data_IF_271196350045
#
_entry.id   IF_271196350045
#
_cell.length_a   1.000
_cell.length_b   1.000
_cell.length_c   1.000
_cell.angle_alpha   90.00
_cell.angle_beta   90.00
_cell.angle_gamma   90.00
#
_symmetry.space_group_name_H-M   'P 1'
#
loop_
_entity.id
_entity.type
_entity.pdbx_description
1 polymer ?
#
# COMPACT_ATOMS: atom_id res chain seq x y z
N UNK A 1 -21.45 -17.42 -12.90
CA UNK A 1 -22.23 -16.36 -13.55
C UNK A 1 -21.48 -15.02 -12.93
N UNK A 2 -20.68 -14.37 -14.32
CA UNK A 2 -20.09 -13.46 -14.13
C UNK A 2 -21.39 -12.21 -14.45
N UNK A 3 -21.12 -11.31 -12.73
CA UNK A 3 -22.55 -10.22 -12.93
C UNK A 3 -21.48 -9.13 -14.00
N UNK A 4 -22.68 -8.90 -14.96
CA UNK A 4 -22.06 -8.43 -16.26
C UNK A 4 -22.70 -6.59 -15.96
N UNK A 5 -22.01 -5.73 -15.82
CA UNK A 5 -21.96 -4.83 -15.75
C UNK A 5 -22.00 -3.88 -17.09
N UNK A 6 -22.88 -2.81 -17.00
CA UNK A 6 -23.35 -2.05 -18.37
C UNK A 6 -22.15 -0.92 -18.34
N UNK A 7 -20.49 -1.41 -19.14
CA UNK A 7 -19.70 -0.73 -19.08
C UNK A 7 -20.26 0.70 -19.72
N UNK A 8 -20.82 1.12 -20.65
CA UNK A 8 -21.65 2.54 -20.88
C UNK A 8 -22.21 3.66 -19.94
N UNK A 9 -22.40 3.03 -18.63
CA UNK A 9 -22.71 3.80 -17.65
C UNK A 9 -22.12 4.54 -16.66
N UNK A 10 -21.54 6.03 -16.58
CA UNK A 10 -22.38 7.23 -17.03
C UNK A 10 -21.94 7.05 -18.74
N UNK A 11 -20.79 6.52 -19.04
CA UNK A 11 -20.30 7.17 -20.72
C UNK A 11 -19.29 6.04 -20.48
N UNK A 12 -19.65 5.87 -22.46
CA UNK A 12 -19.25 4.48 -22.95
C UNK A 12 -17.70 5.23 -23.10
N UNK A 13 -16.82 3.99 -22.72
CA UNK A 13 -15.16 4.45 -23.00
C UNK A 13 -14.97 4.31 -24.70
N UNK A 14 -15.53 3.85 -25.35
CA UNK A 14 -15.45 4.25 -26.76
C UNK A 14 -15.01 5.68 -27.08
N UNK A 15 -15.90 6.42 -26.81
CA UNK A 15 -16.52 7.89 -26.93
C UNK A 15 -15.30 8.29 -26.85
N UNK A 16 -14.24 8.23 -25.90
CA UNK A 16 -13.33 8.60 -24.85
C UNK A 16 -12.19 9.39 -26.18
N UNK A 17 -12.13 10.62 -26.46
CA UNK A 17 -11.10 11.28 -27.72
C UNK A 17 -9.14 10.58 -27.40
N UNK A 18 -9.29 10.38 -26.37
CA UNK A 18 -7.70 9.74 -25.57
C UNK A 18 -8.14 7.79 -25.30
N UNK A 19 -7.18 7.17 -26.18
CA UNK A 19 -7.36 5.66 -24.88
C UNK A 19 -7.47 5.57 -23.86
N UNK A 20 -8.64 5.28 -23.52
CA UNK A 20 -9.33 5.00 -22.05
C UNK A 20 -8.17 4.45 -21.24
N UNK A 21 -7.49 3.27 -21.19
CA UNK A 21 -6.71 2.68 -20.25
C UNK A 21 -5.86 3.96 -20.11
N UNK A 22 -5.24 5.19 -20.44
CA UNK A 22 -5.06 6.60 -19.57
C UNK A 22 -5.38 6.82 -18.22
N UNK A 23 -7.22 6.99 -18.76
CA UNK A 23 -8.57 7.34 -17.42
C UNK A 23 -8.16 6.42 -16.55
N UNK A 24 -7.95 4.89 -17.10
CA UNK A 24 -7.99 3.79 -16.30
C UNK A 24 -6.68 4.27 -15.48
N UNK A 25 -5.24 4.22 -15.58
CA UNK A 25 -4.17 4.39 -15.37
C UNK A 25 -4.53 5.43 -13.74
N UNK A 26 -4.78 6.92 -14.77
CA UNK A 26 -5.00 8.06 -13.91
C UNK A 26 -6.11 7.54 -12.56
N UNK A 27 -6.94 6.86 -12.99
CA UNK A 27 -8.01 6.09 -11.63
C UNK A 27 -7.88 5.22 -10.91
N UNK A 28 -6.46 4.32 -11.36
CA UNK A 28 -5.71 3.44 -10.42
C UNK A 28 -4.74 4.38 -9.21
N UNK A 29 -4.39 5.56 -9.62
CA UNK A 29 -3.30 5.96 -9.21
C UNK A 29 -3.89 6.50 -8.24
N UNK A 30 -5.34 7.23 -8.36
CA UNK A 30 -6.46 7.98 -7.44
C UNK A 30 -6.88 6.57 -6.08
N UNK A 31 -7.34 5.41 -6.58
CA UNK A 31 -7.61 4.72 -5.92
C UNK A 31 -6.66 4.25 -4.92
N UNK A 32 -5.22 4.00 -5.28
CA UNK A 32 -4.36 3.24 -4.83
C UNK A 32 -4.00 4.45 -3.27
N UNK A 33 -3.97 6.03 -3.53
CA UNK A 33 -3.91 7.18 -2.97
C UNK A 33 -4.82 7.73 -2.07
N UNK A 34 -5.88 6.62 -2.39
CA UNK A 34 -7.47 7.23 -1.25
C UNK A 34 -7.05 5.48 -0.04
N UNK A 35 -6.34 4.74 -0.45
CA UNK A 35 -6.67 3.91 0.47
C UNK A 35 -5.27 3.77 1.57
N UNK A 36 -4.95 5.54 1.42
CA UNK A 36 -3.69 5.75 2.13
C UNK A 36 -4.24 5.76 3.69
N UNK A 37 -5.06 6.19 4.03
CA UNK A 37 -5.89 5.99 5.47
C UNK A 37 -5.97 4.95 5.69
N UNK A 38 -6.20 3.84 5.17
CA UNK A 38 -5.98 2.50 5.87
C UNK A 38 -4.48 1.70 5.64
N UNK A 39 -3.53 2.46 5.14
CA UNK A 39 -2.00 1.93 5.07
C UNK A 39 -1.14 2.92 6.43
N UNK A 40 -0.04 2.12 6.54
CA UNK A 40 0.59 2.42 8.04
C UNK A 40 0.67 3.70 8.08
N UNK A 41 1.06 3.93 6.95
CA UNK A 41 1.74 5.93 6.53
C UNK A 41 0.66 6.71 7.29
N UNK A 42 -0.71 6.32 6.79
CA UNK A 42 -1.69 7.28 7.35
C UNK A 42 -2.07 6.71 8.64
N UNK A 43 -1.77 5.86 9.10
CA UNK A 43 -2.00 5.17 10.77
C UNK A 43 -1.16 6.00 11.55
N UNK A 44 0.14 5.87 11.34
CA UNK A 44 0.96 6.62 11.94
C UNK A 44 0.98 7.93 12.86
N UNK A 45 0.77 9.06 11.95
CA UNK A 45 -0.07 10.43 12.30
C UNK A 45 -1.07 10.14 13.54
N UNK A 46 -1.74 9.09 13.72
CA UNK A 46 -2.69 8.62 14.58
C UNK A 46 -2.11 8.53 16.14
N UNK A 47 -1.09 7.68 15.99
CA UNK A 47 -1.00 6.94 16.99
C UNK A 47 -0.92 7.08 18.32
N UNK A 48 -0.26 8.46 18.72
CA UNK A 48 -0.50 8.84 19.86
C UNK A 48 -1.47 9.89 20.24
N UNK A 49 -2.52 10.24 19.29
CA UNK A 49 -3.84 10.39 19.90
C UNK A 49 -4.61 9.46 20.31
N UNK A 50 -4.30 8.45 19.64
CA UNK A 50 -5.07 7.08 20.02
C UNK A 50 -4.92 6.42 21.15
N UNK A 51 -3.44 6.38 21.60
CA UNK A 51 -2.80 6.39 22.62
C UNK A 51 -3.32 7.08 24.04
N UNK A 52 -3.41 8.48 23.82
CA UNK A 52 -3.85 9.68 24.60
C UNK A 52 -5.42 9.34 24.92
N UNK A 53 -5.72 8.67 24.28
CA UNK A 53 -7.50 9.03 23.80
C UNK A 53 -8.36 7.59 24.68
N UNK A 54 -7.28 6.37 24.97
CA UNK A 54 -7.69 5.26 25.26
C UNK A 54 -6.83 4.53 26.18
N UNK A 55 -7.38 3.92 27.11
CA UNK A 55 -6.62 3.22 28.07
C UNK A 55 -5.38 1.71 27.72
N UNK A 56 -4.75 2.66 26.94
CA UNK A 56 -4.03 1.38 25.85
C UNK A 56 -2.34 2.00 25.99
N UNK A 57 -1.46 1.04 26.22
CA UNK A 57 0.09 1.28 26.17
C UNK A 57 0.45 1.40 24.63
N UNK A 58 1.36 1.99 24.46
CA UNK A 58 2.06 1.94 22.52
C UNK A 58 2.29 0.28 22.28
N UNK A 59 2.40 -0.49 23.11
CA UNK A 59 2.96 -1.99 22.67
C UNK A 59 1.82 -2.72 22.08
N UNK A 60 0.51 -2.23 23.06
CA UNK A 60 -1.03 -2.80 23.13
C UNK A 60 -1.50 -2.37 21.90
N UNK A 61 -1.16 -1.15 21.63
CA UNK A 61 -2.27 -0.60 20.37
C UNK A 61 -1.54 -1.10 19.20
N UNK A 62 0.19 -1.16 19.33
CA UNK A 62 0.88 -2.21 18.02
C UNK A 62 0.75 -3.68 17.96
N UNK A 63 -0.05 -3.99 18.98
CA UNK A 63 -0.40 -5.20 19.15
C UNK A 63 -1.73 -5.54 18.46
N UNK A 64 -2.74 -4.86 18.94
CA UNK A 64 -3.95 -4.26 18.02
C UNK A 64 -4.30 -4.25 16.54
N UNK A 65 -3.26 -3.54 16.20
CA UNK A 65 -2.68 -3.53 14.89
C UNK A 65 -1.82 -4.30 14.22
N UNK A 66 -1.17 -5.47 14.80
CA UNK A 66 -0.86 -6.16 14.20
C UNK A 66 -1.90 -7.51 13.95
N UNK A 67 -2.42 -7.84 15.40
CA UNK A 67 -3.79 -8.45 15.10
C UNK A 67 -4.54 -7.98 14.07
N UNK A 68 -5.22 -7.06 13.28
CA UNK A 68 -5.93 -6.67 12.38
C UNK A 68 -5.47 -6.56 11.36
N UNK A 69 -3.81 -6.02 10.97
CA UNK A 69 -3.09 -6.90 10.00
C UNK A 69 -3.09 -8.01 9.16
N UNK A 70 -2.92 -8.90 10.23
CA UNK A 70 -2.92 -10.48 9.82
C UNK A 70 -4.35 -10.88 9.67
N UNK A 71 -5.30 -10.43 10.67
CA UNK A 71 -6.42 -10.48 9.74
C UNK A 71 -7.33 -10.52 8.65
N UNK A 72 -6.44 -9.11 8.02
CA UNK A 72 -6.69 -8.60 6.82
C UNK A 72 -6.13 -9.45 5.71
N UNK A 73 -4.95 -9.91 6.22
CA UNK A 73 -4.16 -11.17 5.08
C UNK A 73 -5.31 -12.51 4.92
N UNK A 74 -5.57 -12.70 6.09
CA UNK A 74 -6.23 -13.80 5.78
C UNK A 74 -7.61 -14.04 4.85
N UNK A 75 -8.81 -12.86 5.16
CA UNK A 75 -9.35 -12.30 4.42
C UNK A 75 -8.84 -12.08 2.98
N UNK A 76 -8.02 -11.43 2.48
CA UNK A 76 -7.89 -10.58 0.98
C UNK A 76 -8.44 -12.08 -0.14
N UNK A 77 -7.51 -13.23 0.35
CA UNK A 77 -7.80 -14.15 -0.88
C UNK A 77 -9.55 -14.44 -1.39
N UNK A 78 -10.03 -14.25 -0.22
CA UNK A 78 -11.99 -14.00 -0.58
C UNK A 78 -12.25 -13.19 -1.06
N UNK A 79 -11.65 -11.72 -1.00
CA UNK A 79 -12.12 -10.32 -1.76
C UNK A 79 -11.24 -10.45 -3.16
N UNK A 80 -10.38 -10.93 -3.26
CA UNK A 80 -10.07 -11.07 -4.72
C UNK A 80 -10.69 -12.43 -5.65
N UNK A 81 -11.69 -13.45 -4.86
CA UNK A 81 -12.40 -14.47 -6.03
C UNK A 81 -13.99 -13.29 -6.02
N UNK A 82 -14.14 -12.41 -5.30
CA UNK A 82 -14.91 -11.25 -5.11
C UNK A 82 -14.99 -10.31 -6.28
N UNK A 83 -14.14 -9.86 -6.00
CA UNK A 83 -13.72 -8.98 -7.23
C UNK A 83 -13.36 -9.46 -8.45
N UNK A 84 -12.91 -10.80 -9.08
CA UNK A 84 -13.10 -11.66 -9.77
C UNK A 84 -14.53 -12.01 -10.49
N UNK A 85 -15.32 -11.93 -9.87
CA UNK A 85 -17.42 -12.07 -9.81
C UNK A 85 -17.39 -10.95 -10.26
N UNK A 86 -17.21 -9.51 -9.45
CA UNK A 86 -18.38 -8.56 -9.65
C UNK A 86 -17.65 -7.40 -10.31
N UNK A 87 -16.13 -7.72 -10.17
CA UNK A 87 -15.25 -6.64 -11.28
C UNK A 87 -14.76 -5.12 -10.27
N UNK A 88 -13.97 -4.74 -10.84
CA UNK A 88 -13.65 -3.21 -10.58
C UNK A 88 -14.45 -2.26 -9.77
N UNK A 89 -15.12 -1.59 -10.74
CA UNK A 89 -16.33 -0.74 -10.36
C UNK A 89 -16.90 -0.86 -8.93
N UNK A 90 -17.41 -2.56 -8.83
CA UNK A 90 -18.15 -2.45 -7.81
C UNK A 90 -17.55 -3.00 -6.40
N UNK A 91 -16.42 -3.71 -6.65
CA UNK A 91 -15.49 -3.45 -5.68
C UNK A 91 -15.12 -2.71 -4.93
N UNK A 92 -14.30 -1.63 -6.22
CA UNK A 92 -14.20 -0.66 -5.96
C UNK A 92 -15.29 0.39 -4.91
N UNK A 93 -15.99 0.52 -5.32
CA UNK A 93 -17.33 1.47 -4.00
C UNK A 93 -17.63 0.67 -3.39
N UNK A 94 -18.08 -0.70 -2.78
CA UNK A 94 -17.89 -1.41 -1.68
C UNK A 94 -16.70 -1.03 -0.83
N UNK A 95 -15.54 -1.20 -0.73
CA UNK A 95 -14.20 -0.41 -0.31
C UNK A 95 -14.37 0.31 -0.24
N UNK A 96 -14.49 1.48 -0.96
CA UNK A 96 -14.67 2.95 -0.63
C UNK A 96 -16.29 3.47 0.70
N UNK A 97 -17.03 3.04 0.63
CA UNK A 97 -17.81 3.00 1.56
C UNK A 97 -17.86 2.58 2.90
N UNK A 98 -16.93 1.25 2.53
CA UNK A 98 -16.92 0.53 4.01
C UNK A 98 -15.48 1.46 4.51
N UNK A 99 -14.73 1.37 4.12
CA UNK A 99 -13.20 1.82 4.30
C UNK A 99 -14.27 3.53 5.30
N UNK A 100 -14.84 4.34 4.38
CA UNK A 100 -15.31 5.57 4.82
C UNK A 100 -16.14 5.07 6.32
N UNK A 101 -16.75 4.15 5.81
CA UNK A 101 -17.34 3.59 7.76
C UNK A 101 -16.96 3.08 8.57
N UNK A 102 -15.71 2.53 8.56
CA UNK A 102 -14.39 2.31 9.17
C UNK A 102 -13.70 3.13 10.08
N UNK A 103 -13.39 4.76 9.02
CA UNK A 103 -12.85 6.02 9.33
C UNK A 103 -13.63 6.41 10.14
N UNK A 104 -15.00 6.73 9.93
CA UNK A 104 -15.86 6.37 11.32
C UNK A 104 -15.58 6.18 12.35
N UNK A 105 -15.78 4.88 12.45
CA UNK A 105 -15.76 3.86 13.28
C UNK A 105 -14.40 4.43 14.29
N UNK A 106 -12.92 5.17 13.36
CA UNK A 106 -11.70 4.87 14.02
C UNK A 106 -11.61 6.49 14.88
N UNK A 107 -12.57 7.42 14.06
CA UNK A 107 -12.97 8.43 14.91
C UNK A 107 -13.70 8.66 16.36
N UNK A 108 -14.27 7.52 16.65
CA UNK A 108 -15.05 7.45 17.64
C UNK A 108 -14.61 6.74 18.30
N UNK A 109 -14.01 5.93 17.99
CA UNK A 109 -12.94 4.81 18.96
C UNK A 109 -13.14 4.56 20.32
N UNK A 110 -12.85 6.25 20.74
CA UNK A 110 -12.62 6.61 22.06
C UNK A 110 -13.74 6.44 23.20
N UNK A 111 -15.01 6.32 22.23
CA UNK A 111 -16.55 6.69 23.12
C UNK A 111 -17.12 5.46 22.72
N UNK A 112 -16.67 4.72 22.12
CA UNK A 112 -17.77 3.16 21.80
C UNK A 112 -18.09 2.30 23.05
N UNK A 113 -17.03 2.25 23.90
CA UNK A 113 -17.27 1.96 25.30
C UNK A 113 -17.81 2.89 26.33
N UNK A 114 -18.45 3.81 26.47
CA UNK A 114 -18.45 4.55 27.84
C UNK A 114 -20.31 3.98 27.84
N UNK A 115 -20.89 3.72 26.75
CA UNK A 115 -22.41 2.94 27.36
C UNK A 115 -22.39 2.14 27.88
N UNK A 116 -21.07 1.47 28.16
CA UNK A 116 -21.16 0.21 28.98
C UNK A 116 -20.03 0.32 30.32
N UNK A 117 -19.26 1.54 30.17
CA UNK A 117 -18.30 1.36 30.96
C UNK A 117 -18.20 2.79 31.39
N UNK A 118 -19.25 3.51 31.29
CA UNK A 118 -19.01 4.84 31.90
C UNK A 118 -17.76 6.05 31.15
N UNK A 119 -17.72 7.09 31.60
CA UNK A 119 -17.03 7.98 31.01
C UNK A 119 -15.48 8.36 31.39
N UNK A 120 -15.23 7.59 32.63
CA UNK A 120 -13.78 6.88 33.06
C UNK A 120 -12.83 6.13 32.48
N UNK A 121 -12.19 6.66 31.31
CA UNK A 121 -11.58 5.69 30.59
C UNK A 121 -10.46 4.73 31.50
N UNK A 122 -10.10 4.89 32.49
CA UNK A 122 -9.08 4.06 33.30
C UNK A 122 -9.82 3.19 33.72
N UNK A 123 -10.48 3.37 34.33
CA UNK A 123 -11.47 1.93 34.50
C UNK A 123 -12.42 0.79 33.32
N UNK A 124 -11.80 1.27 31.95
CA UNK A 124 -12.37 0.40 31.25
C UNK A 124 -11.30 -0.96 30.98
N UNK A 125 -11.96 -2.07 30.97
CA UNK A 125 -11.41 -3.32 30.90
C UNK A 125 -10.45 -3.14 29.42
N UNK A 126 -9.18 -3.51 29.99
CA UNK A 126 -7.83 -3.17 28.60
C UNK A 126 -8.40 -4.13 27.32
N UNK A 127 -8.87 -5.63 27.67
CA UNK A 127 -9.27 -5.96 26.74
C UNK A 127 -10.53 -5.87 25.68
N UNK A 128 -11.55 -4.90 25.95
CA UNK A 128 -12.14 -4.15 25.68
C UNK A 128 -11.70 -2.99 24.63
N UNK A 129 -10.77 -2.03 25.47
CA UNK A 129 -10.20 -1.10 24.19
C UNK A 129 -9.23 -2.18 23.12
N UNK A 130 -8.28 -2.75 23.67
CA UNK A 130 -7.90 -3.30 22.89
C UNK A 130 -8.39 -4.36 21.40
N UNK A 131 -10.29 -4.72 21.83
CA UNK A 131 -10.55 -5.49 20.61
C UNK A 131 -11.56 -4.37 19.73
N UNK A 132 -11.57 -3.24 20.22
CA UNK A 132 -12.11 -1.92 19.45
C UNK A 132 -11.25 -1.82 18.34
N UNK A 133 -9.95 -1.40 18.43
CA UNK A 133 -8.54 -1.38 18.15
C UNK A 133 -8.29 -2.08 17.26
N UNK A 134 -8.09 -3.15 17.82
CA UNK A 134 -8.33 -4.77 16.42
C UNK A 134 -9.68 -4.92 15.92
N UNK A 135 -10.35 -4.41 15.54
CA UNK A 135 -11.59 -4.12 14.36
C UNK A 135 -11.69 -3.27 13.85
N UNK A 136 -11.40 -1.76 14.38
CA UNK A 136 -10.94 -1.10 13.74
C UNK A 136 -9.73 -0.87 12.37
N UNK A 137 -8.64 -1.52 12.65
CA UNK A 137 -7.51 -1.32 12.42
C UNK A 137 -7.70 -2.65 11.48
N UNK A 138 -8.22 -4.23 11.66
CA UNK A 138 -8.74 -4.73 10.88
C UNK A 138 -9.49 -3.86 9.44
N UNK A 139 -10.54 -3.33 9.74
CA UNK A 139 -11.33 -2.69 9.15
C UNK A 139 -11.20 -1.93 8.30
N UNK A 140 -10.16 -0.90 8.67
CA UNK A 140 -8.75 0.22 7.59
C UNK A 140 -8.12 -0.58 6.94
N UNK A 141 -7.40 -1.68 7.69
CA UNK A 141 -6.61 -2.69 6.80
C UNK A 141 -7.20 -3.49 5.18
N UNK A 142 -8.13 -3.79 5.75
CA UNK A 142 -9.00 -4.96 4.85
C UNK A 142 -9.71 -4.41 3.70
N UNK A 143 -10.35 -3.15 4.05
CA UNK A 143 -10.63 -2.63 2.99
C UNK A 143 -9.89 -1.36 2.59
N UNK A 144 -9.11 -0.73 3.27
CA UNK A 144 -8.15 0.24 2.60
C UNK A 144 -6.77 -0.34 1.41
N UNK A 145 -6.06 -0.63 2.46
CA UNK A 145 -4.65 -1.44 2.31
C UNK A 145 -5.09 -2.65 0.99
N UNK A 146 -6.20 -3.53 1.87
CA UNK A 146 -6.44 -5.30 1.18
C UNK A 146 -7.04 -4.49 -0.55
N UNK A 147 -8.47 -4.28 -0.04
CA UNK A 147 -9.18 -4.41 -0.97
C UNK A 147 -9.12 -3.24 -1.78
N UNK A 148 -8.92 -2.20 -1.43
CA UNK A 148 -8.83 -0.94 -2.00
C UNK A 148 -7.82 -0.89 -3.50
N UNK A 149 -6.18 -1.17 -2.51
CA UNK A 149 -5.32 -1.32 -3.54
C UNK A 149 -5.06 -2.51 -4.58
N UNK A 150 -5.70 -3.70 -4.13
CA UNK A 150 -6.06 -4.91 -5.34
C UNK A 150 -6.89 -4.70 -6.42
N UNK A 151 -7.71 -3.93 -6.19
CA UNK A 151 -8.75 -3.66 -7.20
C UNK A 151 -8.09 -2.67 -8.19
N UNK A 152 -7.66 -1.62 -7.57
CA UNK A 152 -6.86 -0.53 -8.41
C UNK A 152 -5.55 -1.09 -9.19
N UNK A 153 -4.78 -1.29 -8.77
CA UNK A 153 -3.54 -2.28 -9.45
C UNK A 153 -4.02 -3.43 -10.14
N UNK A 154 -5.18 -4.12 -10.05
CA UNK A 154 -5.56 -4.99 -10.72
C UNK A 154 -6.15 -4.89 -11.85
N UNK A 155 -7.11 -3.85 -11.76
CA UNK A 155 -7.86 -3.07 -12.86
C UNK A 155 -6.49 -2.21 -13.97
N UNK A 156 -5.99 -1.55 -13.97
CA UNK A 156 -4.78 -1.58 -14.28
C UNK A 156 -3.82 -2.76 -14.71
N UNK A 157 -3.68 -3.77 -15.00
CA UNK A 157 -3.07 -4.82 -15.10
C UNK A 157 -3.93 -5.49 -16.50
N UNK A 158 -5.06 -5.60 -16.56
CA UNK A 158 -5.97 -5.78 -17.39
C UNK A 158 -6.47 -4.64 -18.76
N UNK A 159 -5.76 -3.36 -18.60
CA UNK A 159 -6.11 -2.62 -19.35
C UNK A 159 -4.77 -2.05 -20.47
N UNK A 160 -3.37 -2.94 -19.87
CA UNK A 160 -2.08 -2.70 -20.55
C UNK A 160 -2.05 -4.10 -20.44
N UNK A 161 -1.29 -4.61 -21.39
CA UNK A 161 -0.53 -5.42 -21.72
C UNK A 161 1.27 -5.21 -22.18
N UNK A 162 1.16 -4.60 -23.51
CA UNK A 162 2.65 -4.29 -23.80
C UNK A 162 3.54 -2.93 -23.59
N UNK A 163 2.25 -2.88 -22.50
CA UNK A 163 3.03 -1.55 -22.10
C UNK A 163 3.12 -1.11 -20.38
N UNK A 164 2.81 -2.42 -19.42
CA UNK A 164 2.38 -2.49 -18.14
C UNK A 164 3.97 -2.08 -17.49
N UNK A 165 4.96 -2.66 -18.00
CA UNK A 165 6.33 -1.77 -17.60
C UNK A 165 6.28 -0.32 -17.54
N UNK A 166 6.04 0.80 -18.29
CA UNK A 166 5.52 2.18 -18.40
C UNK A 166 4.22 2.48 -17.19
N UNK A 167 3.21 1.79 -17.24
CA UNK A 167 2.13 1.97 -16.43
C UNK A 167 2.19 1.57 -15.08
N UNK A 168 3.40 0.63 -14.67
CA UNK A 168 4.00 0.30 -13.25
C UNK A 168 4.63 1.39 -12.73
N UNK A 169 5.26 2.32 -14.02
CA UNK A 169 6.77 3.45 -13.43
C UNK A 169 5.79 4.16 -13.41
N UNK A 170 5.04 5.05 -14.41
CA UNK A 170 4.20 6.30 -13.28
C UNK A 170 3.62 5.93 -12.51
N UNK A 171 3.01 4.86 -12.14
CA UNK A 171 2.08 4.38 -10.86
C UNK A 171 3.19 4.88 -9.70
N UNK A 172 4.20 3.95 -9.87
CA UNK A 172 5.27 4.06 -8.66
C UNK A 172 5.64 5.14 -8.33
N UNK A 173 6.16 6.19 -9.41
CA UNK A 173 6.70 7.34 -9.07
C UNK A 173 5.16 8.41 -8.16
N UNK A 174 4.40 8.46 -8.85
CA UNK A 174 2.92 8.62 -8.46
C UNK A 174 2.94 8.51 -7.19
N UNK A 175 2.37 6.95 -6.73
CA UNK A 175 2.00 6.41 -5.41
C UNK A 175 3.35 6.75 -4.43
N UNK A 176 4.41 6.47 -5.00
CA UNK A 176 5.49 6.98 -3.77
C UNK A 176 5.67 8.61 -3.06
N UNK A 177 5.51 9.47 -3.99
CA UNK A 177 5.48 10.93 -3.58
C UNK A 177 4.25 11.14 -2.69
N UNK A 178 2.85 10.49 -3.28
CA UNK A 178 1.85 10.62 -2.61
C UNK A 178 1.91 10.17 -1.07
N UNK A 179 2.21 8.47 -1.07
CA UNK A 179 2.22 8.11 0.23
C UNK A 179 3.07 9.39 1.10
N UNK A 180 4.42 9.55 0.45
CA UNK A 180 5.61 9.79 1.51
C UNK A 180 5.34 11.35 1.94
N UNK A 181 4.35 12.05 1.23
CA UNK A 181 3.23 13.59 1.57
C UNK A 181 2.24 13.55 2.83
N UNK A 182 1.38 12.29 2.20
CA UNK A 182 0.15 11.60 3.27
C UNK A 182 0.32 12.35 4.83
N UNK A 183 1.33 11.77 5.44
CA UNK A 183 1.80 11.86 6.75
C UNK A 183 2.05 13.46 6.81
N UNK A 184 2.53 14.56 6.07
CA UNK A 184 2.67 15.76 6.42
C UNK A 184 1.11 16.32 5.86
N UNK A 185 0.21 15.78 5.11
CA UNK A 185 -0.60 16.43 4.78
C UNK A 185 -1.88 16.17 5.69
N UNK A 186 -2.04 14.85 6.07
CA UNK A 186 -2.91 14.67 7.48
C UNK A 186 -2.79 15.31 8.93
N UNK A 187 -0.90 15.21 9.24
CA UNK A 187 -0.70 16.33 10.60
C UNK A 187 -1.08 17.29 10.22
N UNK A 188 -0.87 18.37 9.30
CA UNK A 188 -1.76 19.98 8.69
C UNK A 188 -2.72 19.77 9.02
N UNK A 189 -3.93 18.80 8.58
CA UNK A 189 -5.36 18.98 8.68
C UNK A 189 -5.43 18.38 10.31
N UNK A 190 -4.52 17.85 10.92
CA UNK A 190 -5.02 17.08 12.75
C UNK A 190 -4.88 18.57 12.74
N UNK A 191 -3.90 19.47 12.72
CA UNK A 191 -3.46 20.25 13.77
C UNK A 191 -4.41 21.55 13.59
N UNK A 192 -4.98 21.78 12.40
CA UNK A 192 -6.36 22.47 12.56
C UNK A 192 -7.70 22.21 12.46
N UNK A 193 -7.93 21.21 12.76
CA UNK A 193 -9.17 20.50 12.93
C UNK A 193 -9.35 19.49 14.00
N UNK A 194 -8.57 18.95 14.85
CA UNK A 194 -8.14 17.74 15.71
C UNK A 194 -8.46 16.73 14.70
N UNK A 195 -7.82 15.11 15.68
CA UNK A 195 -7.70 13.58 15.13
C UNK A 195 -9.06 13.21 14.90
N UNK A 196 -9.85 13.78 15.90
CA UNK A 196 -11.75 13.12 15.18
C UNK A 196 -12.00 13.94 13.92
N UNK A 197 -11.82 15.05 13.84
CA UNK A 197 -12.11 15.62 13.04
C UNK A 197 -11.58 14.56 11.39
N UNK A 198 -10.77 14.76 11.28
CA UNK A 198 -9.46 14.77 10.47
C UNK A 198 -9.59 13.16 10.10
N UNK A 199 -10.17 12.13 11.00
CA UNK A 199 -10.33 10.61 10.49
C UNK A 199 -12.26 11.17 9.76
N UNK A 200 -12.98 11.99 9.93
CA UNK A 200 -13.87 12.45 9.56
C UNK A 200 -13.86 12.84 7.96
N UNK A 201 -12.89 13.78 7.72
CA UNK A 201 -12.83 14.64 6.74
C UNK A 201 -12.32 13.17 5.67
N UNK A 202 -11.60 12.30 5.93
CA UNK A 202 -10.81 11.58 5.37
C UNK A 202 -12.47 10.40 4.96
N UNK A 203 -12.73 10.36 5.98
CA UNK A 203 -14.19 9.18 5.81
C UNK A 203 -15.35 9.75 4.50
N UNK A 204 -15.39 11.03 4.75
CA UNK A 204 -16.16 11.53 3.68
C UNK A 204 -15.52 11.77 2.17
N UNK A 205 -14.50 12.03 2.09
CA UNK A 205 -13.66 11.92 0.67
C UNK A 205 -13.14 10.56 0.44
N UNK A 206 -13.02 9.76 0.72
CA UNK A 206 -13.44 8.42 0.88
C UNK A 206 -14.66 7.81 0.39
N UNK A 207 -15.02 8.00 1.86
CA UNK A 207 -16.75 7.21 1.64
C UNK A 207 -17.72 7.86 0.49
N UNK A 208 -17.57 8.80 0.39
CA UNK A 208 -18.20 9.66 -0.66
C UNK A 208 -17.92 10.40 -1.80
N UNK A 209 -17.09 11.36 -1.22
CA UNK A 209 -16.23 11.40 -2.90
C UNK A 209 -15.55 10.38 -3.62
N UNK A 210 -14.02 9.57 -3.30
CA UNK A 210 -13.68 8.44 -4.31
C UNK A 210 -15.03 7.70 -4.18
N UNK A 211 -16.30 7.30 -4.07
CA UNK A 211 -17.40 5.89 -4.45
C UNK A 211 -17.48 6.51 -5.56
N UNK A 212 -17.70 8.10 -5.38
CA UNK A 212 -18.61 8.85 -6.65
C UNK A 212 -17.34 8.70 -7.78
N UNK A 213 -16.10 8.83 -7.81
CA UNK A 213 -15.17 8.72 -8.26
C UNK A 213 -14.86 7.53 -9.45
N UNK A 214 -15.18 6.15 -8.21
CA UNK A 214 -14.97 5.06 -8.95
C UNK A 214 -16.17 4.84 -9.65
N UNK A 215 -17.38 5.35 -9.54
CA UNK A 215 -18.92 5.22 -10.33
C UNK A 215 -18.45 6.04 -11.52
N UNK A 216 -18.01 6.65 -11.90
CA UNK A 216 -17.45 7.83 -13.01
C UNK A 216 -16.46 6.94 -13.57
N UNK A 217 -15.51 6.32 -13.19
CA UNK A 217 -13.88 6.68 -14.32
C UNK A 217 -13.64 4.69 -13.76
N UNK A 218 -13.85 3.99 -12.84
CA UNK A 218 -13.32 2.83 -13.11
C UNK A 218 -14.45 1.35 -14.09
N UNK A 219 -13.71 0.90 -14.82
CA UNK A 219 -13.83 0.24 -15.77
C UNK A 219 -13.07 -1.19 -15.79
N UNK A 220 -13.92 -2.07 -15.28
CA UNK A 220 -12.84 -3.96 -15.44
C UNK A 220 -11.92 -4.58 -16.31
N UNK A 221 -12.53 -3.81 -17.66
CA UNK A 221 -10.91 -4.66 -18.62
C UNK A 221 -12.04 -3.97 -20.02
N UNK A 222 -11.09 -3.39 -20.89
CA UNK A 222 -11.00 -2.80 -22.02
C UNK A 222 -12.12 -3.81 -22.94
N UNK A 223 -11.81 -5.00 -22.91
CA UNK A 223 -13.23 -6.28 -23.65
C UNK A 223 -14.10 -5.71 -23.85
N UNK A 224 -14.82 -5.95 -22.26
CA UNK A 224 -16.00 -5.46 -21.88
C UNK A 224 -16.61 -3.77 -22.49
N UNK A 225 -15.98 -3.26 -22.93
CA UNK A 225 -15.98 -1.83 -23.15
C UNK A 225 -15.48 -1.81 -24.88
N UNK A 226 -15.75 -2.94 -25.80
CA UNK A 226 -15.24 -2.84 -26.96
C UNK A 226 -14.40 -2.42 -27.14
N UNK A 227 -13.13 -2.37 -26.26
CA UNK A 227 -11.82 -2.07 -26.65
C UNK A 227 -10.29 -2.85 -26.57
N UNK A 228 -10.05 -3.22 -27.17
CA UNK A 228 -8.06 -3.76 -26.72
C UNK A 228 -7.60 -3.24 -26.00
N UNK A 229 -6.82 -3.84 -25.21
CA UNK A 229 -5.65 -3.48 -24.24
C UNK A 229 -4.71 -3.03 -25.00
N UNK A 230 -3.84 -1.47 -24.43
CA UNK A 230 -2.80 -0.51 -24.73
C UNK A 230 -3.32 -0.23 -26.19
N UNK A 231 -4.77 -0.33 -26.73
CA UNK A 231 -5.42 0.56 -27.93
C UNK A 231 -4.56 -0.15 -29.00
N UNK A 232 -4.42 1.02 -30.54
CA UNK A 232 -4.12 0.92 -31.99
C UNK A 232 -2.47 1.19 -31.61
N UNK A 233 -1.83 0.80 -30.70
CA UNK A 233 -0.17 0.66 -31.21
C UNK A 233 0.77 -0.59 -30.47
N UNK A 234 -0.27 -1.62 -31.01
CA UNK A 234 0.53 -2.93 -30.36
C UNK A 234 1.60 -3.73 -30.84
N UNK A 235 2.09 -3.00 -32.23
CA UNK A 235 2.42 -3.43 -33.10
C UNK A 235 3.96 -3.93 -33.15
N UNK A 236 5.03 -3.17 -32.60
CA UNK A 236 6.61 -3.10 -33.04
C UNK A 236 7.61 -3.22 -31.52
N UNK A 237 6.99 -4.00 -30.48
CA UNK A 237 7.70 -4.29 -29.43
C UNK A 237 8.25 -5.51 -28.84
N UNK A 238 8.28 -6.32 -30.02
CA UNK A 238 7.93 -7.66 -29.10
C UNK A 238 9.28 -8.69 -29.70
N UNK A 239 10.21 -8.07 -29.69
CA UNK A 239 11.61 -8.90 -30.80
C UNK A 239 12.70 -9.37 -29.47
N UNK A 240 12.74 -8.72 -28.35
CA UNK A 240 14.01 -9.17 -27.19
C UNK A 240 13.20 -9.97 -26.11
N UNK A 241 12.90 -10.93 -26.12
CA UNK A 241 12.27 -11.17 -24.68
C UNK A 241 13.76 -11.46 -23.88
N UNK A 242 13.31 -10.83 -22.35
CA UNK A 242 14.19 -11.27 -21.08
C UNK A 242 14.88 -12.10 -21.53
N UNK A 243 16.40 -12.00 -20.84
CA UNK A 243 17.79 -11.99 -20.82
C UNK A 243 18.06 -13.50 -20.10
N UNK A 244 16.86 -13.33 -19.29
CA UNK A 244 17.03 -14.79 -18.10
C UNK A 244 15.68 -15.03 -17.92
N UNK A 245 15.36 -16.45 -18.37
CA UNK A 245 13.99 -16.94 -18.75
C UNK A 245 14.25 -18.14 -17.17
N UNK A 246 13.23 -19.06 -17.03
CA UNK A 246 13.01 -19.52 -16.29
C UNK A 246 13.54 -21.24 -16.85
N UNK A 247 14.35 -22.50 -16.44
CA UNK A 247 14.40 -23.62 -17.48
C UNK A 247 13.43 -23.99 -17.33
N UNK A 248 12.05 -24.28 -16.55
CA UNK A 248 10.66 -24.73 -16.65
C UNK A 248 9.86 -23.87 -15.84
N UNK A 249 8.49 -23.84 -15.81
CA UNK A 249 7.44 -23.43 -15.24
C UNK A 249 7.34 -24.27 -14.05
N UNK A 250 7.26 -23.75 -12.73
CA UNK A 250 7.16 -24.31 -11.26
C UNK A 250 5.85 -24.07 -10.90
N UNK A 251 5.33 -24.82 -10.44
CA UNK A 251 4.32 -25.11 -9.41
C UNK A 251 4.55 -24.55 -8.31
N UNK A 252 3.59 -24.07 -7.20
CA UNK A 252 3.84 -23.74 -5.69
C UNK A 252 4.47 -24.93 -5.03
N UNK A 253 3.93 -26.06 -5.63
CA UNK A 253 4.88 -26.72 -4.33
C UNK A 253 6.29 -27.17 -4.85
N UNK A 254 6.60 -27.34 -6.41
CA UNK A 254 7.92 -27.38 -6.30
C UNK A 254 8.85 -25.87 -5.74
N UNK A 255 7.79 -24.67 -6.09
CA UNK A 255 9.01 -23.76 -5.77
C UNK A 255 9.39 -23.54 -4.93
N UNK A 256 8.45 -23.82 -3.32
CA UNK A 256 8.64 -24.17 -2.13
C UNK A 256 9.53 -25.19 -1.46
N UNK A 257 10.16 -25.44 -2.33
CA UNK A 257 10.94 -26.93 -2.16
C UNK A 257 12.57 -26.12 -2.63
N UNK A 258 12.22 -24.91 -2.77
CA UNK A 258 13.85 -24.52 -3.97
C UNK A 258 14.44 -23.29 -2.43
N UNK A 259 15.78 -22.86 -2.17
CA UNK A 259 16.32 -22.46 -1.30
C UNK A 259 16.02 -21.06 -1.64
N UNK A 260 15.91 -20.83 -3.03
CA UNK A 260 15.92 -19.58 -3.71
C UNK A 260 13.95 -18.36 -3.14
N UNK A 261 13.34 -19.75 -3.34
CA UNK A 261 11.77 -18.96 -3.06
C UNK A 261 12.02 -18.57 -1.11
N UNK A 262 12.68 -19.18 -0.14
CA UNK A 262 12.62 -19.20 1.31
C UNK A 262 13.72 -17.95 1.54
N UNK A 263 14.80 -17.71 0.68
CA UNK A 263 15.80 -16.57 0.99
C UNK A 263 15.18 -15.24 0.69
N UNK A 264 14.39 -15.59 -0.72
CA UNK A 264 13.59 -13.77 -1.37
C UNK A 264 12.24 -13.36 -0.48
N UNK A 265 11.56 -14.59 -0.01
CA UNK A 265 10.38 -14.43 0.92
C UNK A 265 10.42 -14.02 2.03
N UNK A 266 11.67 -14.72 2.54
CA UNK A 266 12.43 -14.14 4.12
C UNK A 266 12.74 -12.79 3.98
N UNK A 267 13.40 -11.98 3.14
CA UNK A 267 13.79 -10.53 3.08
C UNK A 267 12.84 -9.98 2.60
N UNK A 268 11.55 -10.63 2.01
CA UNK A 268 10.73 -9.92 1.40
C UNK A 268 9.54 -9.38 3.03
N UNK A 269 9.48 -10.66 3.45
CA UNK A 269 8.92 -10.47 4.58
C UNK A 269 9.69 -9.92 5.87
N UNK A 270 11.12 -9.61 5.72
CA UNK A 270 11.50 -9.03 6.84
C UNK A 270 11.82 -7.63 6.52
N UNK A 271 11.74 -6.93 5.06
CA UNK A 271 11.52 -5.37 4.67
C UNK A 271 10.44 -4.84 5.13
N UNK A 272 9.24 -5.42 4.88
CA UNK A 272 8.11 -5.43 4.97
C UNK A 272 7.79 -5.30 6.22
N UNK A 273 8.44 -6.25 7.44
CA UNK A 273 7.92 -6.04 8.66
C UNK A 273 9.00 -4.51 9.15
N UNK A 274 10.02 -4.31 8.92
CA UNK A 274 11.26 -3.40 9.03
C UNK A 274 10.34 -1.95 8.61
N UNK A 275 10.32 -2.23 7.45
CA UNK A 275 9.39 -0.52 7.45
C UNK A 275 8.05 -0.33 7.64
N UNK A 276 7.62 -1.51 8.41
CA UNK A 276 5.98 -1.06 8.97
C UNK A 276 6.76 -0.34 10.32
N UNK A 277 7.46 -1.34 10.39
CA UNK A 277 7.76 -0.41 12.41
C UNK A 277 7.94 0.23 12.63
N UNK A 278 9.02 0.75 11.34
CA UNK A 278 9.87 2.43 11.81
C UNK A 278 8.29 3.37 11.27
N UNK A 279 7.62 2.87 10.38
CA UNK A 279 6.55 3.64 9.44
C UNK A 279 5.52 3.90 10.94
N UNK A 280 5.45 3.10 11.85
CA UNK A 280 4.42 3.17 12.56
C UNK A 280 4.85 3.84 13.74
N UNK A 281 6.11 4.00 14.08
CA UNK A 281 6.73 4.41 15.08
C UNK A 281 7.62 5.77 15.05
N UNK A 282 7.45 5.89 13.72
CA UNK A 282 8.47 7.03 13.39
C UNK A 282 8.35 8.30 14.19
N UNK A 283 7.51 8.95 14.75
CA UNK A 283 7.15 10.45 15.57
C UNK A 283 7.38 9.87 17.21
N UNK A 284 7.56 8.83 17.51
CA UNK A 284 7.93 8.59 18.87
C UNK A 284 9.36 8.38 18.90
N UNK A 285 10.24 7.27 17.94
CA UNK A 285 11.45 7.31 17.51
C UNK A 285 12.29 8.63 17.61
N UNK A 286 11.81 9.38 16.89
CA UNK A 286 12.38 10.99 16.76
C UNK A 286 12.45 11.92 17.82
N UNK A 287 10.68 11.95 18.92
CA UNK A 287 9.98 12.84 19.56
C UNK A 287 11.39 11.99 20.72
N UNK A 288 11.71 10.89 21.22
CA UNK A 288 12.48 10.34 21.94
C UNK A 288 13.81 10.77 21.45
N UNK A 289 14.42 10.85 20.45
CA UNK A 289 15.62 11.49 20.02
C UNK A 289 15.73 12.98 20.24
N UNK A 290 14.79 13.13 20.69
CA UNK A 290 14.71 14.95 20.68
C UNK A 290 14.34 16.00 19.51
N UNK A 291 13.98 14.91 18.02
CA UNK A 291 13.40 16.32 17.59
C UNK A 291 11.85 16.15 17.48
N UNK A 292 11.36 17.22 16.93
CA UNK A 292 9.86 17.29 16.83
C UNK A 292 8.77 16.68 15.68
N UNK A 293 7.98 16.51 15.91
CA UNK A 293 7.21 15.56 14.99
C UNK A 293 7.23 16.12 13.58
N UNK A 294 7.29 17.10 13.25
CA UNK A 294 7.62 17.68 11.40
C UNK A 294 8.72 17.15 11.17
N UNK A 295 9.98 16.98 12.01
CA UNK A 295 10.94 16.76 11.56
C UNK A 295 10.77 15.32 11.14
N UNK A 296 9.79 14.16 12.15
CA UNK A 296 10.15 13.03 11.80
C UNK A 296 8.99 12.78 10.44
N UNK A 297 7.84 13.47 10.38
CA UNK A 297 7.78 13.71 9.14
C UNK A 297 8.23 13.79 8.04
N UNK A 298 8.54 14.99 8.02
CA UNK A 298 9.59 15.46 6.79
C UNK A 298 10.28 14.44 5.86
N UNK A 299 10.62 13.22 6.74
CA UNK A 299 11.88 12.58 6.30
C UNK A 299 11.77 11.65 5.09
N UNK A 300 9.79 11.53 5.16
CA UNK A 300 9.26 10.47 4.00
C UNK A 300 9.46 10.94 2.77
N UNK A 301 9.12 12.65 2.22
CA UNK A 301 9.60 12.52 1.06
C UNK A 301 11.07 13.26 0.14
N UNK A 302 12.14 12.99 1.45
CA UNK A 302 13.69 12.88 0.50
C UNK A 302 13.94 11.12 0.63
N UNK A 303 12.79 10.48 0.95
CA UNK A 303 12.65 8.86 1.60
C UNK A 303 12.28 8.63 -0.10
N UNK A 304 11.28 9.14 -0.34
CA UNK A 304 10.68 8.88 -1.85
C UNK A 304 11.27 9.25 -3.19
N UNK A 305 12.37 10.28 -3.15
CA UNK A 305 13.62 10.30 -4.06
C UNK A 305 14.44 9.17 -4.05
N UNK A 306 14.91 8.80 -3.19
CA UNK A 306 15.85 7.88 -2.98
C UNK A 306 15.55 6.69 -3.51
N UNK A 307 13.95 6.43 -2.71
CA UNK A 307 13.48 5.02 -3.26
C UNK A 307 13.08 4.76 -4.56
N UNK A 308 12.80 6.22 -5.50
CA UNK A 308 12.12 6.19 -6.75
C UNK A 308 13.83 5.92 -8.01
N UNK A 309 14.86 6.73 -6.86
CA UNK A 309 16.00 6.41 -7.85
C UNK A 309 16.84 5.05 -7.83
N UNK A 310 16.37 4.50 -6.26
CA UNK A 310 17.05 3.37 -6.64
C UNK A 310 15.90 2.39 -7.33
N UNK A 311 14.95 2.71 -7.39
CA UNK A 311 13.53 1.56 -7.79
C UNK A 311 13.78 2.17 -9.89
N UNK A 312 14.40 3.00 -10.16
CA UNK A 312 14.55 2.95 -11.79
C UNK A 312 16.07 2.36 -11.70
N UNK A 313 16.98 2.31 -11.26
CA UNK A 313 17.83 2.60 -11.52
C UNK A 313 18.22 0.55 -11.61
N UNK A 314 17.72 -0.24 -9.94
CA UNK A 314 17.60 -1.17 -9.96
C UNK A 314 16.75 -2.31 -11.06
N UNK A 315 15.35 -1.27 -11.14
CA UNK A 315 14.81 -1.94 -12.35
C UNK A 315 15.75 -2.30 -13.71
N UNK A 316 16.34 -1.12 -14.34
CA UNK A 316 17.18 -1.69 -15.33
C UNK A 316 18.22 -2.19 -15.55
N UNK A 317 19.25 -2.22 -14.03
CA UNK A 317 20.07 -3.25 -13.34
C UNK A 317 19.75 -4.39 -13.38
N UNK A 318 18.40 -5.25 -13.00
CA UNK A 318 17.78 -6.10 -13.01
C UNK A 318 17.60 -7.32 -14.10
N UNK A 319 17.95 -6.28 -15.46
CA UNK A 319 17.97 -7.55 -16.79
C UNK A 319 19.07 -7.65 -17.03
N UNK A 320 20.17 -7.07 -16.36
CA UNK A 320 21.92 -7.40 -16.85
C UNK A 320 22.59 -8.23 -15.51
N UNK A 321 21.81 -7.67 -14.64
CA UNK A 321 22.69 -8.35 -13.61
C UNK A 321 21.82 -9.49 -12.63
N UNK A 322 22.66 -10.68 -11.83
CA UNK A 322 21.98 -11.52 -10.85
C UNK A 322 21.21 -11.41 -10.20
N UNK A 323 19.78 -11.30 -9.54
CA UNK A 323 18.97 -10.59 -8.68
C UNK A 323 19.76 -10.81 -7.14
N UNK A 324 20.36 -11.56 -6.83
CA UNK A 324 21.36 -12.03 -5.35
C UNK A 324 21.88 -10.55 -4.79
N UNK A 325 22.51 -10.18 -6.15
CA UNK A 325 23.45 -8.85 -5.91
C UNK A 325 22.24 -7.43 -5.56
N UNK A 326 21.31 -7.48 -6.05
CA UNK A 326 19.96 -6.80 -5.77
C UNK A 326 19.58 -6.83 -4.24
N UNK A 327 19.67 -8.13 -3.81
CA UNK A 327 19.04 -8.74 -2.33
C UNK A 327 19.90 -8.15 -1.64
N UNK A 328 21.50 -8.56 -1.92
CA UNK A 328 22.67 -8.12 -0.88
C UNK A 328 22.45 -6.36 -0.74
N UNK A 329 22.11 -5.52 -1.58
CA UNK A 329 22.46 -4.16 -1.54
C UNK A 329 20.85 -3.79 -0.95
N UNK A 330 19.42 -4.72 -1.46
CA UNK A 330 18.79 -4.05 0.04
C UNK A 330 18.78 -4.60 1.67
N UNK A 331 19.24 -5.53 1.78
CA UNK A 331 19.81 -5.98 2.88
C UNK A 331 20.78 -5.16 3.75
N UNK A 332 21.74 -4.55 2.82
CA UNK A 332 22.67 -3.57 3.31
C UNK A 332 21.79 -2.16 3.45
N UNK A 333 20.59 -1.48 3.27
CA UNK A 333 20.00 -0.69 3.23
C UNK A 333 19.18 -0.64 4.47
N UNK A 334 19.00 -1.99 4.43
CA UNK A 334 18.45 -2.14 6.13
C UNK A 334 18.99 -2.35 7.27
N UNK A 335 20.12 -2.84 6.94
CA UNK A 335 21.37 -2.53 7.82
C UNK A 335 21.54 -1.09 8.54
N UNK A 336 22.04 -0.16 7.27
CA UNK A 336 22.29 1.24 7.19
C UNK A 336 20.96 1.91 7.89
N UNK A 337 19.59 1.26 7.70
CA UNK A 337 18.70 2.08 8.09
C UNK A 337 19.01 1.74 9.88
N UNK A 338 19.34 0.55 10.14
CA UNK A 338 19.35 0.00 11.65
C UNK A 338 20.40 0.60 12.40
N UNK A 339 21.51 1.12 11.50
CA UNK A 339 22.56 1.56 12.40
C UNK A 339 22.37 3.52 12.13
N UNK A 340 21.85 3.60 11.66
CA UNK A 340 21.40 5.46 11.79
C UNK A 340 20.51 5.21 12.62
N UNK A 341 19.14 3.92 12.73
CA UNK A 341 18.27 4.47 14.08
C UNK A 341 18.86 4.25 14.92
N UNK A 342 19.96 3.27 15.64
CA UNK A 342 20.59 3.36 16.77
C UNK A 342 21.48 4.40 17.53
N UNK A 343 22.08 5.30 16.33
CA UNK A 343 22.65 6.44 16.57
C UNK A 343 21.80 7.77 16.16
N UNK A 344 20.68 7.73 16.30
CA UNK A 344 19.95 8.36 16.05
C UNK A 344 19.84 9.59 16.67
N UNK A 345 20.84 10.67 16.74
CA UNK A 345 21.05 12.08 17.57
C UNK A 345 20.35 13.26 16.92
N UNK A 346 21.22 14.32 17.16
CA UNK A 346 21.07 15.56 16.29
C UNK A 346 21.85 15.44 15.79
N UNK A 347 22.42 14.69 15.02
CA UNK A 347 23.48 15.08 13.83
C UNK A 347 22.46 14.92 12.51
N UNK A 348 22.81 15.98 11.92
CA UNK A 348 21.88 15.77 10.15
C UNK A 348 22.63 14.17 9.55
N UNK A 349 23.75 14.41 9.46
CA UNK A 349 24.01 13.53 8.80
C UNK A 349 23.53 12.08 9.46
N UNK A 350 23.27 11.60 10.25
CA UNK A 350 22.44 10.65 11.04
C UNK A 350 21.18 10.45 10.09
N UNK A 351 20.63 11.30 10.08
CA UNK A 351 19.07 11.65 9.43
C UNK A 351 19.44 11.15 7.53
N UNK A 352 20.56 11.45 7.23
CA UNK A 352 20.88 11.49 5.91
C UNK A 352 21.21 9.98 5.73
N UNK A 353 21.65 9.34 6.60
CA UNK A 353 22.27 8.08 6.26
C UNK A 353 20.91 7.21 7.00
N UNK A 354 19.50 7.45 7.01
CA UNK A 354 18.42 7.00 7.39
C UNK A 354 17.32 7.45 6.12
N UNK A 355 18.04 8.31 6.13
CA UNK A 355 16.55 8.41 4.37
C UNK A 355 17.46 7.64 3.42
N UNK A 356 19.09 7.64 2.92
CA UNK A 356 19.83 6.72 2.25
C UNK A 356 19.20 5.19 2.64
N UNK A 357 19.34 4.98 3.90
CA UNK A 357 19.06 3.74 3.85
C UNK A 357 17.83 2.89 3.53
N UNK A 358 16.71 3.67 4.46
CA UNK A 358 14.81 3.53 3.78
C UNK A 358 14.72 3.59 2.70
N UNK A 359 15.07 4.40 2.17
CA UNK A 359 14.99 4.97 0.50
C UNK A 359 15.94 3.56 -0.43
N UNK A 360 17.09 3.49 -0.08
CA UNK A 360 17.56 2.75 -0.89
C UNK A 360 16.61 0.81 -0.70
N UNK A 361 16.29 0.66 0.90
CA UNK A 361 15.93 -0.64 0.83
C UNK A 361 14.34 -0.73 -0.23
N UNK A 362 13.73 0.43 0.28
CA UNK A 362 12.08 0.67 -0.58
C UNK A 362 12.35 0.38 -1.78
N UNK A 363 13.27 1.10 -2.73
CA UNK A 363 13.64 1.35 -4.06
C UNK A 363 13.69 -0.22 -4.58
N UNK A 364 15.18 -0.82 -4.35
CA UNK A 364 15.34 -2.29 -4.18
C UNK A 364 14.20 -3.50 -3.85
N UNK A 365 13.03 -3.00 -3.03
CA UNK A 365 12.09 -4.30 -2.57
C UNK A 365 11.12 -4.19 -3.45
N UNK A 366 10.59 -2.87 -4.01
CA UNK A 366 9.59 -2.50 -5.41
C UNK A 366 10.22 -3.31 -6.52
N UNK A 367 11.20 -4.07 -7.10
CA UNK A 367 12.02 -4.24 -8.09
C UNK A 367 12.18 -5.99 -7.47
N UNK A 368 12.44 -6.11 -6.47
CA UNK A 368 12.61 -7.34 -5.69
C UNK A 368 10.92 -8.40 -5.69
N UNK A 369 10.25 -7.66 -5.18
CA UNK A 369 8.29 -8.47 -5.41
C UNK A 369 8.32 -8.29 -6.94
N UNK A 370 8.85 -7.37 -7.50
CA UNK A 370 7.99 -7.88 -8.64
C UNK A 370 8.84 -8.67 -9.87
N UNK A 371 10.38 -9.12 -10.15
CA UNK A 371 11.09 -9.30 -10.97
C UNK A 371 11.20 -10.84 -10.81
N UNK A 372 11.79 -10.90 -9.52
CA UNK A 372 11.66 -12.27 -8.69
C UNK A 372 11.11 -13.75 -8.89
N UNK A 373 9.83 -13.32 -8.75
CA UNK A 373 8.91 -14.51 -8.97
C UNK A 373 8.73 -15.25 -10.35
N UNK A 374 8.50 -14.21 -11.51
CA UNK A 374 8.29 -14.51 -13.08
C UNK A 374 9.81 -14.77 -13.36
N UNK A 375 10.71 -14.22 -12.84
CA UNK A 375 12.54 -14.45 -13.15
C UNK A 375 12.69 -16.23 -12.72
N UNK A 376 12.28 -16.52 -11.63
CA UNK A 376 12.79 -17.96 -11.14
C UNK A 376 11.82 -19.12 -10.85
N UNK A 377 10.49 -18.62 -11.14
CA UNK A 377 9.70 -19.67 -10.88
C UNK A 377 8.63 -19.72 -12.27
N UNK A 378 8.50 -18.64 -13.53
CA UNK A 378 7.61 -18.87 -14.53
C UNK A 378 6.60 -17.77 -14.17
N UNK A 379 5.61 -17.71 -15.12
CA UNK A 379 4.69 -16.71 -15.38
C UNK A 379 3.21 -18.19 -15.68
N UNK A 380 3.67 -19.44 -15.58
CA UNK A 380 1.89 -20.02 -15.54
C UNK A 380 1.09 -20.04 -14.28
N UNK A 381 2.18 -20.40 -13.31
CA UNK A 381 1.07 -20.39 -11.93
C UNK A 381 1.73 -19.49 -11.05
N UNK A 382 2.07 -17.83 -11.15
CA UNK A 382 2.57 -16.92 -10.37
C UNK A 382 1.66 -16.50 -9.60
N UNK A 383 0.66 -16.11 -9.42
CA UNK A 383 -0.93 -16.32 -8.74
C UNK A 383 -1.19 -17.19 -7.66
N UNK A 384 0.02 -17.96 -8.03
CA UNK A 384 -0.61 -19.44 -6.69
C UNK A 384 0.89 -18.66 -6.34
N UNK A 385 1.85 -18.59 -6.71
CA UNK A 385 3.69 -18.46 -5.95
C UNK A 385 3.35 -17.45 -5.17
#
# INVERSE_FOLDING_TARGET
>A
MKFKQNPGIPFPPEKSPIFYGWVILFAGMVGIVMSIPGQTMGVSVFTDHLIGALPLTRSQLSLAYMLGTVMSGFLITRAGKYYDKYGARVMGMLAGVMLGLMLVYMARSDRILIPFFGENKSEWPIGWALAVMVIGFFGIRFFGQGIMTMVSRNMLMKWFEHRRGLANAIVGVFVSFSFSAAPGVFNSIMNRTGWRTTWLILAAAVGIGFVAFVFLFFRDNPQASGLKPDGKLSRKATEKGPKYKPDRQYTLHEAIRTYSFWIFNLNMALNAMFITALTFHVVSIFVEAGYDETTALSIFIPISVVAVTFNLTAGTLSDYIRLKYLLLVNLLGIVITGMALFYLDHTPAVILLLIGGVGMSNGIFGVLNTVTWPRFFGTLHLGAI
#
